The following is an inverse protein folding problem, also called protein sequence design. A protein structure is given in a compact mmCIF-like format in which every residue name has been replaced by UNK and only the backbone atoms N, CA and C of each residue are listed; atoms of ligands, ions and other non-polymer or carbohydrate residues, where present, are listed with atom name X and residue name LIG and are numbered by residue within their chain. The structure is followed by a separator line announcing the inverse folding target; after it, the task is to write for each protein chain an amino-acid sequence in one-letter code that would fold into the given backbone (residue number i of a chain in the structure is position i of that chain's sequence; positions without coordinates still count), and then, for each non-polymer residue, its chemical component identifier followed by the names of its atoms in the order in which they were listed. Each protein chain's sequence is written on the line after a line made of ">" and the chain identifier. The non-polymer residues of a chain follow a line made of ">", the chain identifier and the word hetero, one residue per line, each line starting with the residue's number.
data_IF_339750245780
#
_entry.id   IF_339750245780
#
_cell.length_a   1.000
_cell.length_b   1.000
_cell.length_c   1.000
_cell.angle_alpha   90.00
_cell.angle_beta   90.00
_cell.angle_gamma   90.00
#
_symmetry.space_group_name_H-M   'P 1'
#
loop_
_entity.id
_entity.type
_entity.pdbx_description
1 polymer ?
#
# COMPACT_ATOMS: atom_id res chain seq x y z
N UNK A 1 11.65 -42.13 45.72
CA UNK A 1 10.78 -42.55 44.74
C UNK A 1 11.05 -43.30 43.01
N UNK A 2 10.85 -44.86 43.12
CA UNK A 2 11.76 -45.34 41.74
C UNK A 2 10.91 -44.99 40.59
N UNK A 3 12.42 -44.42 39.84
CA UNK A 3 12.03 -43.88 38.50
C UNK A 3 10.96 -44.76 37.85
N UNK A 4 10.93 -46.05 37.77
CA UNK A 4 10.23 -46.75 37.11
C UNK A 4 8.47 -47.15 37.74
N UNK A 5 8.25 -46.20 38.45
CA UNK A 5 6.79 -45.91 39.30
C UNK A 5 6.23 -44.84 38.62
N UNK A 6 6.78 -43.92 38.27
CA UNK A 6 6.73 -42.52 37.84
C UNK A 6 6.39 -42.61 35.72
N UNK A 7 6.81 -43.41 35.13
CA UNK A 7 6.53 -43.82 33.90
C UNK A 7 5.13 -44.83 33.86
N UNK A 8 4.62 -45.49 34.71
CA UNK A 8 3.56 -46.08 34.86
C UNK A 8 2.62 -45.51 35.03
N UNK A 9 2.60 -44.06 35.89
CA UNK A 9 1.52 -43.24 35.85
C UNK A 9 1.51 -42.43 34.88
N UNK A 10 2.55 -42.02 34.15
CA UNK A 10 2.14 -41.27 32.64
C UNK A 10 1.74 -41.98 31.64
N UNK A 11 2.00 -43.21 31.65
CA UNK A 11 1.15 -44.12 30.94
C UNK A 11 -0.51 -44.65 30.70
N UNK A 12 -1.24 -43.75 32.33
CA UNK A 12 -2.28 -43.78 32.01
C UNK A 12 -3.16 -42.20 31.36
N UNK A 13 -2.17 -41.36 30.93
CA UNK A 13 -2.53 -39.84 30.45
C UNK A 13 -2.70 -40.34 29.15
N UNK A 14 -2.12 -40.91 28.49
CA UNK A 14 -2.25 -41.65 27.03
C UNK A 14 -3.68 -41.54 26.76
N UNK A 15 -4.51 -42.89 27.09
CA UNK A 15 -5.57 -43.32 27.08
C UNK A 15 -7.03 -42.55 27.83
N UNK A 16 -6.35 -42.18 28.51
CA UNK A 16 -7.23 -40.34 29.50
C UNK A 16 -7.39 -39.74 28.38
N UNK A 17 -6.42 -38.94 28.00
CA UNK A 17 -6.73 -37.75 27.06
C UNK A 17 -7.26 -37.84 25.86
N UNK A 18 -6.80 -39.42 25.34
CA UNK A 18 -7.63 -39.86 24.01
C UNK A 18 -9.19 -39.72 24.15
N UNK A 19 -9.48 -40.74 25.17
CA UNK A 19 -11.16 -40.72 25.87
C UNK A 19 -11.64 -39.72 25.81
N UNK A 20 -11.12 -38.70 26.58
CA UNK A 20 -11.57 -37.65 26.74
C UNK A 20 -11.71 -36.55 25.90
N UNK A 21 -10.85 -36.05 24.98
CA UNK A 21 -10.73 -35.44 23.64
C UNK A 21 -12.02 -35.91 22.46
N UNK A 22 -12.40 -37.78 22.30
CA UNK A 22 -12.89 -38.28 21.76
C UNK A 22 -14.58 -37.83 22.26
N UNK A 23 -14.60 -38.13 23.73
CA UNK A 23 -16.49 -37.84 24.76
C UNK A 23 -16.17 -36.66 24.40
N UNK A 24 -15.26 -35.59 24.29
CA UNK A 24 -16.16 -33.77 24.16
C UNK A 24 -15.97 -33.65 22.64
N UNK A 25 -15.08 -34.13 21.96
CA UNK A 25 -15.78 -34.35 20.50
C UNK A 25 -17.33 -34.84 19.88
N UNK A 26 -17.70 -35.36 20.47
CA UNK A 26 -18.91 -36.44 20.09
C UNK A 26 -20.00 -35.91 20.91
N UNK A 27 -20.04 -35.97 22.21
CA UNK A 27 -21.13 -34.60 23.13
C UNK A 27 -21.11 -33.64 22.53
N UNK A 28 -20.29 -32.81 22.02
CA UNK A 28 -20.12 -31.42 21.71
C UNK A 28 -20.76 -30.84 20.50
N UNK A 29 -20.86 -32.22 19.42
CA UNK A 29 -21.13 -32.09 17.77
C UNK A 29 -20.27 -31.14 17.29
N UNK A 30 -19.37 -30.43 17.78
CA UNK A 30 -18.67 -29.70 17.29
C UNK A 30 -17.13 -29.63 18.17
N UNK A 31 -15.73 -30.23 17.05
CA UNK A 31 -14.68 -30.63 17.69
C UNK A 31 -14.10 -29.40 17.06
N UNK A 32 -13.69 -28.56 18.60
CA UNK A 32 -12.89 -27.13 18.41
C UNK A 32 -11.53 -27.83 19.05
N UNK A 33 -10.69 -26.96 19.07
CA UNK A 33 -9.12 -27.12 19.07
C UNK A 33 -8.56 -27.40 19.90
N UNK A 34 -9.49 -27.47 21.65
CA UNK A 34 -9.57 -28.24 22.56
C UNK A 34 -9.78 -29.95 22.46
N UNK A 35 -10.50 -30.49 21.96
CA UNK A 35 -10.77 -32.16 22.31
C UNK A 35 -9.68 -32.65 21.08
N UNK A 36 -9.33 -31.70 19.71
CA UNK A 36 -8.48 -32.15 18.75
C UNK A 36 -7.31 -32.33 19.52
N UNK A 37 -6.54 -30.98 20.25
CA UNK A 37 -5.45 -30.91 21.25
C UNK A 37 -5.64 -32.24 22.17
N UNK A 38 -6.09 -32.32 22.71
CA UNK A 38 -6.50 -33.76 23.43
C UNK A 38 -6.30 -35.05 22.90
N UNK A 39 -6.92 -35.35 21.79
CA UNK A 39 -7.14 -36.79 20.95
C UNK A 39 -5.93 -36.51 20.63
N UNK A 40 -5.26 -35.76 19.77
CA UNK A 40 -3.72 -35.60 19.21
C UNK A 40 -2.79 -36.41 20.33
N UNK A 41 -2.93 -35.16 21.69
CA UNK A 41 -1.77 -35.90 22.44
C UNK A 41 -1.81 -37.07 23.27
N UNK A 42 -3.11 -37.66 23.10
CA UNK A 42 -3.18 -38.80 23.60
C UNK A 42 -3.01 -40.01 22.95
N UNK A 43 -2.75 -39.48 21.61
CA UNK A 43 -2.05 -40.55 20.65
C UNK A 43 -0.58 -40.71 20.34
N UNK A 44 -0.35 -39.48 20.62
CA UNK A 44 1.48 -39.35 20.66
C UNK A 44 2.05 -39.78 22.29
N UNK A 45 1.31 -39.85 22.98
CA UNK A 45 1.28 -40.36 24.29
C UNK A 45 1.49 -42.14 24.33
N UNK A 46 0.53 -42.53 23.40
CA UNK A 46 0.12 -43.92 23.42
C UNK A 46 1.23 -44.18 22.80
N UNK A 47 1.49 -43.79 21.16
CA UNK A 47 2.54 -44.25 20.12
C UNK A 47 3.89 -44.36 21.06
N UNK A 48 3.97 -43.28 21.76
CA UNK A 48 5.58 -43.22 22.44
C UNK A 48 5.53 -44.09 23.58
N UNK A 49 4.95 -44.52 24.16
CA UNK A 49 4.69 -45.52 25.03
C UNK A 49 5.04 -46.98 24.46
N UNK A 50 4.10 -47.02 23.24
CA UNK A 50 4.20 -48.58 22.33
C UNK A 50 5.64 -48.32 21.73
N UNK A 51 6.19 -47.48 21.52
CA UNK A 51 8.06 -47.57 20.94
C UNK A 51 8.74 -48.04 21.93
N UNK A 52 8.47 -47.41 23.61
CA UNK A 52 9.47 -47.79 24.73
C UNK A 52 9.11 -49.18 25.08
N UNK A 53 8.28 -49.66 24.95
CA UNK A 53 7.40 -50.76 25.40
C UNK A 53 8.07 -51.82 24.61
N UNK A 54 7.71 -51.71 22.78
CA UNK A 54 8.78 -51.86 22.31
C UNK A 54 10.27 -52.48 22.24
N UNK A 55 10.91 -51.58 22.44
CA UNK A 55 12.43 -51.70 22.87
C UNK A 55 12.53 -52.41 24.16
N UNK A 56 11.45 -52.50 25.28
CA UNK A 56 11.96 -53.28 26.56
C UNK A 56 11.66 -54.40 26.53
N UNK A 57 10.54 -55.15 25.16
CA UNK A 57 9.91 -56.64 25.37
C UNK A 57 10.83 -57.18 24.54
N UNK A 58 11.17 -58.57 25.41
CA UNK A 58 11.74 -59.64 23.90
C UNK A 58 10.84 -59.96 22.80
N UNK A 59 9.57 -59.47 23.23
CA UNK A 59 8.32 -59.79 22.43
C UNK A 59 8.70 -59.88 20.94
N UNK A 60 9.26 -58.87 20.54
CA UNK A 60 9.54 -58.28 18.90
C UNK A 60 10.74 -58.59 18.34
N UNK A 61 11.66 -59.47 19.08
CA UNK A 61 12.98 -60.43 18.59
C UNK A 61 12.00 -62.13 17.38
N UNK A 62 10.74 -61.96 17.18
CA UNK A 62 10.09 -63.22 15.87
C UNK A 62 10.38 -62.47 14.66
N UNK A 63 11.07 -62.67 13.91
CA UNK A 63 11.41 -62.45 12.80
C UNK A 63 9.99 -62.30 12.03
N UNK A 64 8.79 -62.37 12.34
CA UNK A 64 7.33 -62.80 11.71
C UNK A 64 6.24 -61.49 12.07
N UNK A 65 6.92 -61.21 13.33
CA UNK A 65 6.12 -60.14 13.43
C UNK A 65 6.61 -58.48 13.39
N UNK A 66 7.65 -58.39 13.14
CA UNK A 66 8.62 -57.55 13.44
C UNK A 66 7.80 -56.43 11.64
N UNK A 67 8.19 -57.29 10.78
CA UNK A 67 7.66 -56.59 9.43
C UNK A 67 5.98 -56.28 9.26
N UNK A 68 4.69 -57.43 9.69
CA UNK A 68 3.41 -57.21 9.71
C UNK A 68 3.10 -56.34 10.79
N UNK A 69 3.63 -55.60 12.60
CA UNK A 69 3.35 -54.73 13.07
C UNK A 69 3.56 -53.16 12.43
N UNK A 70 5.23 -53.51 11.74
CA UNK A 70 5.35 -51.98 11.30
C UNK A 70 4.48 -51.70 10.07
N UNK A 71 3.82 -52.58 9.09
CA UNK A 71 2.92 -52.60 8.21
C UNK A 71 1.88 -51.96 8.67
N UNK A 72 1.12 -52.34 9.86
CA UNK A 72 -0.21 -51.92 10.12
C UNK A 72 0.08 -50.31 10.64
N UNK A 73 1.23 -50.38 11.72
CA UNK A 73 1.25 -48.91 12.29
C UNK A 73 1.57 -47.69 11.21
N UNK A 74 2.12 -48.42 10.19
CA UNK A 74 2.39 -47.94 9.18
C UNK A 74 1.78 -47.64 8.21
N UNK A 75 0.44 -48.42 8.28
CA UNK A 75 -1.16 -48.03 7.51
C UNK A 75 -2.32 -47.29 8.90
N UNK A 76 -1.77 -47.22 9.70
CA UNK A 76 -2.69 -46.69 10.68
C UNK A 76 -2.33 -45.48 10.67
N UNK A 77 -0.82 -45.19 10.69
CA UNK A 77 -0.74 -43.76 10.86
C UNK A 77 -0.93 -42.77 9.41
N UNK A 78 -0.51 -43.88 7.90
CA UNK A 78 -1.38 -43.14 6.58
C UNK A 78 -2.86 -42.74 6.87
N UNK A 79 -4.11 -43.51 7.72
CA UNK A 79 -4.91 -43.06 7.61
C UNK A 79 -5.45 -41.96 9.06
N UNK A 80 -4.80 -42.01 9.52
CA UNK A 80 -4.54 -40.89 10.40
C UNK A 80 -4.32 -39.52 9.66
N UNK A 81 -3.23 -39.73 9.38
CA UNK A 81 -3.10 -38.31 8.66
C UNK A 81 -3.68 -37.92 6.89
N UNK A 82 -4.18 -38.89 6.44
CA UNK A 82 -5.43 -38.87 5.41
C UNK A 82 -6.56 -37.98 6.39
N UNK A 83 -6.67 -38.80 7.40
CA UNK A 83 -8.51 -38.27 8.08
C UNK A 83 -8.16 -36.27 8.79
N UNK A 84 -6.78 -36.43 9.13
CA UNK A 84 -6.09 -35.21 9.54
C UNK A 84 -5.86 -33.76 8.33
N UNK A 85 -5.75 -34.41 7.03
CA UNK A 85 -5.42 -33.92 5.86
C UNK A 85 -6.90 -33.34 5.68
N UNK A 86 -8.01 -34.39 5.48
CA UNK A 86 -9.13 -34.20 5.14
C UNK A 86 -9.90 -33.85 6.03
N UNK A 87 -9.88 -33.13 7.23
CA UNK A 87 -10.61 -32.91 8.50
C UNK A 87 -10.00 -31.11 8.65
N UNK A 88 -8.89 -30.67 8.15
CA UNK A 88 -8.40 -29.80 8.04
C UNK A 88 -8.84 -28.75 6.19
N UNK A 89 -8.66 -29.73 5.42
CA UNK A 89 -9.06 -29.24 4.16
C UNK A 89 -10.70 -28.61 4.09
N UNK A 90 -11.82 -29.54 4.90
CA UNK A 90 -12.81 -29.07 5.08
C UNK A 90 -13.27 -27.72 6.20
N UNK A 91 -12.06 -27.95 7.10
CA UNK A 91 -12.52 -26.94 7.91
C UNK A 91 -11.61 -25.68 7.84
N UNK A 92 -10.93 -25.20 7.35
CA UNK A 92 -9.74 -24.71 7.22
C UNK A 92 -9.70 -24.38 5.46
N UNK A 93 -10.67 -23.79 4.91
CA UNK A 93 -10.72 -23.43 3.44
C UNK A 93 -9.37 -22.26 2.83
N UNK A 94 -8.14 -22.80 3.47
CA UNK A 94 -7.08 -22.14 2.72
C UNK A 94 -7.14 -21.86 1.47
N UNK A 95 -7.47 -21.19 0.82
CA UNK A 95 -7.29 -20.98 -1.32
C UNK A 95 -5.60 -19.87 -0.89
N UNK A 96 -4.77 -20.51 -1.59
CA UNK A 96 -3.64 -19.82 -1.67
C UNK A 96 -3.81 -19.91 -3.30
N UNK A 97 -3.83 -18.46 -3.68
CA UNK A 97 -3.92 -18.29 -4.85
C UNK A 97 -2.50 -18.42 -5.88
N UNK A 98 -2.61 -19.50 -6.73
CA UNK A 98 -1.10 -20.24 -7.07
C UNK A 98 -1.32 -19.47 -8.82
N UNK A 99 -1.90 -18.62 -8.61
CA UNK A 99 -1.87 -18.07 -10.40
C UNK A 99 -1.16 -17.06 -10.04
N UNK A 100 -0.18 -16.90 -11.42
CA UNK A 100 0.67 -15.97 -11.39
C UNK A 100 0.61 -14.32 -11.28
N UNK A 101 -0.56 -14.07 -11.93
CA UNK A 101 -1.28 -12.80 -11.32
C UNK A 101 -2.27 -12.29 -10.26
N UNK A 102 -2.20 -13.76 -9.14
CA UNK A 102 -2.88 -13.43 -7.93
C UNK A 102 -4.43 -12.65 -8.49
N UNK A 103 -5.26 -12.90 -9.97
CA UNK A 103 -6.79 -12.76 -10.09
C UNK A 103 -7.33 -12.68 -8.86
N UNK A 104 -7.30 -13.43 -7.89
CA UNK A 104 -8.60 -13.69 -7.26
C UNK A 104 -8.27 -13.33 -5.71
N UNK A 105 -7.12 -12.58 -5.55
CA UNK A 105 -6.98 -12.01 -4.33
C UNK A 105 -6.96 -10.39 -4.56
N UNK A 106 -7.43 -9.67 -3.79
CA UNK A 106 -7.53 -8.07 -3.43
C UNK A 106 -5.98 -7.33 -3.48
N UNK A 107 -5.90 -6.79 -4.21
CA UNK A 107 -4.41 -5.49 -3.86
C UNK A 107 -4.52 -5.46 -2.61
N UNK A 108 -3.12 -5.35 -2.19
CA UNK A 108 -2.49 -4.64 -0.64
C UNK A 108 -3.89 -3.54 -0.01
N UNK A 109 -3.32 -2.70 -0.83
CA UNK A 109 -4.59 -1.46 -0.60
C UNK A 109 -5.89 -1.29 -0.24
N UNK A 110 -6.81 -2.39 -1.45
CA UNK A 110 -7.78 -2.62 -0.73
C UNK A 110 -8.14 -4.01 0.45
N UNK A 111 -7.26 -4.60 0.57
CA UNK A 111 -7.09 -5.31 1.45
C UNK A 111 -7.08 -4.52 3.08
N UNK A 112 -6.14 -3.86 3.13
CA UNK A 112 -6.10 -3.09 4.22
C UNK A 112 -7.50 -2.21 4.55
N UNK A 113 -7.80 -1.33 3.48
CA UNK A 113 -8.67 -0.47 3.74
C UNK A 113 -10.56 -1.37 4.01
N UNK A 114 -10.18 -2.51 3.57
CA UNK A 114 -11.84 -3.66 3.46
C UNK A 114 -11.61 -4.21 5.18
N UNK A 115 -10.64 -4.70 5.48
CA UNK A 115 -10.29 -4.65 6.66
C UNK A 115 -10.77 -4.21 8.28
N UNK A 116 -10.14 -3.06 7.27
CA UNK A 116 -10.20 -1.41 8.72
C UNK A 116 -11.67 -0.78 8.22
N UNK A 117 -12.44 -1.61 7.97
CA UNK A 117 -13.82 -0.86 7.48
C UNK A 117 -14.83 -0.37 9.02
N UNK A 118 -14.54 0.72 9.56
CA UNK A 118 -15.09 1.17 10.48
C UNK A 118 -16.96 0.83 10.86
N UNK A 119 -17.53 0.99 9.72
CA UNK A 119 -18.95 0.03 10.00
C UNK A 119 -19.67 -0.35 8.48
N UNK A 120 -20.23 -1.11 8.66
CA UNK A 120 -21.16 -1.65 7.21
C UNK A 120 -21.27 -0.96 5.95
N UNK A 121 -20.90 -1.32 4.85
CA UNK A 121 -21.13 -0.77 3.98
C UNK A 121 -21.97 -1.72 2.96
N UNK A 122 -22.63 -1.02 1.78
CA UNK A 122 -23.19 -1.92 0.97
C UNK A 122 -22.85 -1.71 -0.45
N UNK A 123 -22.43 -1.99 -1.46
CA UNK A 123 -22.62 -2.09 -2.62
C UNK A 123 -23.84 -2.38 -3.41
N UNK A 124 -24.80 -1.43 -3.83
CA UNK A 124 -25.61 -1.61 -4.55
C UNK A 124 -25.55 -1.70 -6.34
N UNK A 125 -25.59 -2.67 -7.23
CA UNK A 125 -25.74 -2.74 -8.46
C UNK A 125 -26.91 -2.88 -9.37
N UNK A 126 -27.20 -1.58 -9.97
CA UNK A 126 -28.47 -1.69 -10.54
C UNK A 126 -28.48 -2.41 -12.06
N UNK A 127 -27.89 -3.59 -12.20
CA UNK A 127 -28.46 -4.27 -13.10
C UNK A 127 -29.20 -5.45 -13.04
N UNK A 128 -29.84 -5.86 -14.56
CA UNK A 128 -30.62 -7.03 -14.58
C UNK A 128 -29.87 -8.18 -14.50
N UNK A 129 -28.69 -7.86 -15.05
CA UNK A 129 -27.59 -9.44 -15.27
C UNK A 129 -26.50 -9.24 -14.06
N UNK A 130 -26.28 -10.57 -13.91
CA UNK A 130 -25.04 -10.49 -12.60
C UNK A 130 -23.99 -10.82 -13.27
N UNK A 131 -22.91 -10.46 -13.64
CA UNK A 131 -21.45 -10.55 -14.53
C UNK A 131 -20.74 -11.52 -13.40
N UNK A 132 -20.23 -12.49 -13.98
CA UNK A 132 -19.51 -13.56 -13.25
C UNK A 132 -18.19 -13.39 -12.32
N UNK A 133 -17.26 -12.05 -13.47
CA UNK A 133 -16.57 -11.11 -12.89
C UNK A 133 -16.91 -10.52 -11.84
N UNK A 134 -17.57 -9.78 -12.28
CA UNK A 134 -18.03 -8.25 -10.99
C UNK A 134 -18.77 -8.90 -9.81
N UNK A 135 -18.83 -10.19 -9.66
CA UNK A 135 -19.54 -10.93 -8.47
C UNK A 135 -18.29 -11.51 -7.59
N UNK A 136 -17.24 -11.98 -8.83
CA UNK A 136 -16.22 -12.97 -8.26
C UNK A 136 -15.18 -11.29 -7.31
N UNK A 137 -15.48 -9.91 -8.10
CA UNK A 137 -14.53 -9.22 -7.72
C UNK A 137 -15.37 -8.45 -6.31
N UNK A 138 -16.88 -8.38 -6.00
CA UNK A 138 -17.41 -8.14 -4.66
C UNK A 138 -17.81 -9.33 -3.99
N UNK A 139 -17.52 -10.35 -3.83
CA UNK A 139 -17.36 -11.30 -3.28
C UNK A 139 -15.92 -11.96 -2.41
N UNK A 140 -14.67 -11.18 -3.40
CA UNK A 140 -13.70 -10.88 -2.86
C UNK A 140 -13.31 -9.93 -1.46
N UNK A 141 -14.27 -9.09 -2.24
CA UNK A 141 -14.34 -7.73 -0.98
C UNK A 141 -15.24 -8.14 -0.20
N UNK A 142 -16.27 -8.84 0.44
CA UNK A 142 -17.21 -9.55 0.86
C UNK A 142 -15.90 -10.71 2.18
N UNK A 143 -15.19 -11.41 1.21
CA UNK A 143 -14.66 -12.46 2.17
C UNK A 143 -13.93 -11.88 3.14
N UNK A 144 -12.80 -10.67 2.22
CA UNK A 144 -12.22 -9.81 3.77
C UNK A 144 -12.84 -8.67 4.72
N UNK A 145 -14.21 -8.82 4.44
CA UNK A 145 -14.67 -8.13 5.80
C UNK A 145 -16.17 -8.37 5.67
N UNK A 146 -16.60 -9.02 6.74
CA UNK A 146 -18.23 -9.54 7.29
C UNK A 146 -18.95 -7.70 6.91
N UNK A 147 -18.49 -6.66 7.16
CA UNK A 147 -18.78 -5.78 7.00
C UNK A 147 -19.10 -4.95 5.66
N UNK A 148 -18.91 -5.47 4.69
CA UNK A 148 -18.91 -5.07 3.32
C UNK A 148 -19.74 -6.52 2.74
N UNK A 149 -20.43 -5.40 1.84
CA UNK A 149 -21.77 -6.44 2.14
C UNK A 149 -22.66 -5.20 0.36
N UNK A 150 -23.25 -6.83 -0.78
CA UNK A 150 -23.15 -6.13 -2.02
C UNK A 150 -25.12 -6.80 -2.44
N UNK A 151 -25.18 -6.12 -3.22
CA UNK A 151 -26.55 -6.15 -3.83
C UNK A 151 -26.95 -6.09 -5.09
N UNK A 152 -27.27 -7.17 -5.83
CA UNK A 152 -27.94 -6.84 -7.76
C UNK A 152 -29.48 -6.62 -7.50
N UNK A 153 -29.71 -5.76 -7.84
CA UNK A 153 -30.98 -5.07 -8.35
C UNK A 153 -31.51 -4.67 -9.68
N UNK A 154 -32.83 -5.35 -10.40
CA UNK A 154 -33.26 -4.74 -11.11
C UNK A 154 -33.98 -3.45 -10.74
N UNK A 155 -33.66 -2.20 -11.58
CA UNK A 155 -34.14 -0.93 -11.34
C UNK A 155 -35.41 -1.17 -12.06
N UNK A 156 -36.36 -1.90 -12.29
CA UNK A 156 -37.61 -1.99 -12.89
C UNK A 156 -38.43 -2.97 -11.72
N UNK A 157 -37.63 -3.53 -11.34
CA UNK A 157 -38.71 -4.36 -10.15
C UNK A 157 -38.45 -4.01 -8.81
N UNK A 158 -37.19 -2.97 -8.86
CA UNK A 158 -37.73 -2.42 -7.60
C UNK A 158 -37.72 -0.49 -7.44
N UNK A 159 -38.44 -0.04 -8.13
CA UNK A 159 -38.25 1.20 -8.57
C UNK A 159 -38.62 2.27 -7.45
N UNK A 160 -38.71 1.75 -6.40
CA UNK A 160 -38.69 2.63 -4.82
C UNK A 160 -37.11 2.95 -4.40
N UNK A 161 -36.26 2.10 -4.74
CA UNK A 161 -34.76 2.04 -4.76
C UNK A 161 -34.04 2.45 -5.35
N UNK A 162 -34.43 2.40 -6.73
CA UNK A 162 -33.61 2.88 -7.99
C UNK A 162 -34.20 4.86 -7.81
N UNK A 163 -35.16 4.93 -7.56
CA UNK A 163 -35.46 6.54 -7.57
C UNK A 163 -34.82 6.78 -6.35
N UNK A 164 -34.79 6.47 -4.99
CA UNK A 164 -33.96 6.89 -3.94
C UNK A 164 -32.37 7.75 -3.74
N UNK A 165 -31.94 6.18 -4.95
CA UNK A 165 -30.78 6.63 -5.35
C UNK A 165 -30.37 7.44 -6.83
N UNK A 166 -31.43 7.80 -6.96
CA UNK A 166 -31.75 8.51 -8.37
C UNK A 166 -30.72 7.50 -9.99
N UNK A 167 -31.12 6.56 -9.80
CA UNK A 167 -30.62 5.72 -11.01
C UNK A 167 -31.10 6.21 -12.77
N UNK A 168 -30.07 6.69 -13.04
CA UNK A 168 -30.89 7.16 -14.58
C UNK A 168 -30.56 5.61 -15.49
N UNK A 169 -29.54 4.91 -15.46
CA UNK A 169 -29.13 3.81 -16.58
C UNK A 169 -28.82 2.40 -15.83
N UNK A 170 -29.16 1.74 -16.57
CA UNK A 170 -28.44 0.52 -15.98
C UNK A 170 -27.26 -0.01 -16.02
N UNK A 171 -26.74 -0.72 -14.57
CA UNK A 171 -25.39 -0.50 -14.63
C UNK A 171 -24.81 0.03 -14.01
N UNK A 172 -25.79 1.39 -13.39
CA UNK A 172 -24.74 2.18 -12.18
C UNK A 172 -24.55 1.42 -11.17
N UNK A 173 -23.42 1.35 -10.49
CA UNK A 173 -22.72 1.14 -9.09
C UNK A 173 -23.15 2.32 -8.24
N UNK A 174 -22.97 1.45 -7.17
CA UNK A 174 -23.27 2.67 -5.98
C UNK A 174 -23.12 1.78 -4.80
N UNK A 175 -22.08 2.59 -3.60
CA UNK A 175 -22.00 2.52 -2.38
C UNK A 175 -22.87 3.44 -1.42
N UNK A 176 -22.94 2.69 -0.36
CA UNK A 176 -23.95 2.96 0.36
C UNK A 176 -23.13 2.87 1.65
N UNK A 177 -22.61 3.73 2.59
CA UNK A 177 -22.30 4.13 3.60
C UNK A 177 -23.17 5.23 5.01
N UNK A 178 -23.94 4.80 6.09
CA UNK A 178 -24.81 5.35 6.77
C UNK A 178 -25.40 6.05 6.05
N UNK A 179 -25.66 7.52 5.98
CA UNK A 179 -26.84 8.36 5.24
C UNK A 179 -25.90 8.84 3.91
N UNK A 180 -25.03 8.41 3.52
CA UNK A 180 -24.29 8.86 2.35
C UNK A 180 -24.32 7.99 1.51
N UNK A 181 -24.36 8.02 0.11
CA UNK A 181 -24.54 7.73 -0.78
C UNK A 181 -23.78 8.21 -2.37
N UNK A 182 -22.89 7.28 -3.06
CA UNK A 182 -22.19 7.34 -3.84
C UNK A 182 -21.38 6.76 -5.56
N UNK A 183 -22.46 7.42 -6.55
CA UNK A 183 -21.82 6.74 -7.53
C UNK A 183 -20.36 6.02 -7.70
N UNK A 184 -19.60 4.52 -7.94
CA UNK A 184 -18.32 4.75 -8.56
C UNK A 184 -18.20 4.18 -9.43
N UNK A 185 -19.30 4.00 -10.50
CA UNK A 185 -18.99 3.91 -11.85
C UNK A 185 -20.33 3.04 -12.84
N UNK A 186 -20.20 3.65 -13.78
CA UNK A 186 -21.42 2.76 -14.54
C UNK A 186 -20.93 1.49 -15.99
N UNK A 187 -21.24 0.28 -15.51
CA UNK A 187 -20.74 -0.88 -15.87
C UNK A 187 -21.36 -1.42 -17.13
N UNK A 188 -20.73 -2.09 -18.36
CA UNK A 188 -21.79 -2.19 -18.94
C UNK A 188 -20.92 -3.88 -19.99
N UNK A 189 -21.39 -4.07 -20.99
CA UNK A 189 -20.42 -5.41 -21.63
C UNK A 189 -19.07 -5.26 -21.93
N UNK A 190 -18.31 -3.79 -22.31
CA UNK A 190 -17.60 -3.55 -22.34
C UNK A 190 -16.58 -2.74 -20.63
N UNK A 191 -16.98 -2.11 -20.23
CA UNK A 191 -16.65 -1.63 -19.13
C UNK A 191 -17.41 -2.80 -17.62
N UNK A 192 -16.37 -3.39 -17.05
CA UNK A 192 -16.76 -4.09 -15.84
C UNK A 192 -16.30 -3.12 -14.66
N UNK A 193 -16.50 -3.76 -13.80
CA UNK A 193 -16.24 -3.53 -12.06
C UNK A 193 -14.70 -3.04 -11.81
N UNK A 194 -14.59 -2.01 -11.53
CA UNK A 194 -12.79 -1.74 -11.57
C UNK A 194 -12.61 -1.79 -9.88
N UNK A 195 -11.67 -2.91 -9.58
CA UNK A 195 -11.38 -2.36 -8.24
C UNK A 195 -10.98 -1.63 -7.76
N UNK A 196 -10.17 -0.70 -8.71
CA UNK A 196 -9.38 0.15 -8.39
C UNK A 196 -10.30 1.79 -8.33
N UNK A 197 -11.63 1.81 -8.87
CA UNK A 197 -12.79 2.69 -8.86
C UNK A 197 -13.39 2.22 -8.00
N UNK A 198 -13.35 1.15 -7.47
CA UNK A 198 -14.18 0.90 -5.88
C UNK A 198 -13.43 0.95 -4.64
N UNK A 199 -12.04 0.61 -4.94
CA UNK A 199 -11.55 0.82 -3.36
C UNK A 199 -11.30 2.19 -2.98
N UNK A 200 -10.78 3.24 -3.93
CA UNK A 200 -10.93 4.80 -3.99
C UNK A 200 -12.14 5.11 -3.57
N UNK A 201 -13.66 4.72 -4.21
CA UNK A 201 -14.87 5.29 -3.41
C UNK A 201 -15.48 4.67 -2.28
N UNK A 202 -14.28 3.66 -1.89
CA UNK A 202 -14.74 2.70 -0.54
C UNK A 202 -14.03 3.83 0.36
N UNK A 203 -12.70 4.39 -0.29
CA UNK A 203 -12.02 5.14 0.73
C UNK A 203 -12.44 6.66 0.84
N UNK A 204 -13.12 6.67 -0.13
CA UNK A 204 -13.74 8.30 -0.29
C UNK A 204 -15.10 8.33 0.59
N UNK A 205 -15.71 7.62 0.72
CA UNK A 205 -17.20 7.81 1.26
C UNK A 205 -17.07 7.42 2.63
N UNK A 206 -15.82 6.37 2.92
CA UNK A 206 -16.25 6.37 4.87
C UNK A 206 -14.94 7.04 5.51
N UNK A 207 -13.78 7.89 4.55
CA UNK A 207 -13.35 9.06 5.47
C UNK A 207 -13.90 9.96 5.94
N UNK A 208 -13.91 10.44 7.33
CA UNK A 208 -14.59 11.43 7.64
C UNK A 208 -13.88 12.67 7.34
N UNK A 209 -12.83 13.13 7.07
CA UNK A 209 -11.51 14.29 6.63
C UNK A 209 -11.06 13.49 5.38
N UNK A 210 -11.42 14.35 4.59
CA UNK A 210 -10.81 14.58 2.92
C UNK A 210 -9.40 15.45 3.06
N UNK A 211 -8.28 15.60 2.90
CA UNK A 211 -7.00 15.66 3.10
C UNK A 211 -6.90 16.71 1.82
N UNK A 212 -6.62 18.38 2.55
CA UNK A 212 -7.11 18.94 1.41
C UNK A 212 -5.25 20.06 1.13
N UNK A 213 -4.97 19.45 -0.24
CA UNK A 213 -3.42 20.07 -0.83
C UNK A 213 -4.07 21.02 -1.30
N UNK A 214 -3.33 22.60 -1.43
CA UNK A 214 -3.23 23.76 -1.67
C UNK A 214 -2.11 23.94 -2.55
N UNK A 215 -2.60 24.75 -4.05
CA UNK A 215 -1.85 24.76 -4.91
C UNK A 215 -1.21 26.43 -4.48
N UNK A 216 -0.21 26.91 -4.64
CA UNK A 216 -0.26 28.16 -4.22
C UNK A 216 0.25 29.11 -6.12
N UNK A 217 -0.51 29.95 -6.08
CA UNK A 217 -0.95 30.49 -7.15
C UNK A 217 -0.67 31.95 -7.30
N UNK A 218 0.44 32.93 -8.39
CA UNK A 218 0.18 34.27 -8.56
C UNK A 218 1.77 34.98 -9.28
N UNK A 219 2.84 33.57 -8.61
CA UNK A 219 3.95 33.86 -9.53
C UNK A 219 4.62 33.12 -10.08
N UNK A 220 3.72 32.44 -11.08
CA UNK A 220 3.75 32.22 -12.42
C UNK A 220 4.25 30.28 -12.27
N UNK A 221 3.51 29.74 -11.17
CA UNK A 221 3.06 28.32 -11.14
C UNK A 221 2.43 27.84 -11.95
N UNK A 222 2.76 26.63 -12.21
CA UNK A 222 1.93 25.84 -12.87
C UNK A 222 0.48 25.87 -13.17
N UNK A 223 -0.28 26.15 -14.10
CA UNK A 223 -1.71 26.16 -14.12
C UNK A 223 -2.38 24.37 -13.37
N UNK A 224 -3.27 24.96 -13.18
CA UNK A 224 -3.88 23.78 -12.49
C UNK A 224 -5.31 23.00 -13.32
N UNK A 225 -5.97 23.57 -14.52
CA UNK A 225 -6.64 23.20 -15.02
C UNK A 225 -5.85 22.85 -16.37
N UNK A 226 -6.73 22.05 -17.27
CA UNK A 226 -5.57 21.50 -18.49
C UNK A 226 -5.81 22.95 -19.48
N UNK A 227 -4.01 23.02 -19.80
CA UNK A 227 -2.97 23.98 -20.51
C UNK A 227 -1.95 23.68 -21.10
N UNK A 228 -1.18 24.28 -21.91
CA UNK A 228 0.00 24.05 -21.92
C UNK A 228 1.35 24.03 -20.63
N UNK A 229 1.28 22.90 -20.10
CA UNK A 229 2.20 23.48 -19.14
C UNK A 229 1.66 23.05 -17.18
N UNK A 230 0.12 22.61 -17.74
CA UNK A 230 -0.42 22.29 -16.14
C UNK A 230 -0.29 21.15 -15.82
N UNK A 231 -0.26 20.78 -14.49
CA UNK A 231 -0.84 19.90 -13.70
C UNK A 231 -1.66 19.44 -13.58
N UNK A 232 -2.80 19.33 -14.49
CA UNK A 232 -4.53 18.97 -14.30
C UNK A 232 -4.03 17.07 -13.80
N UNK A 233 -2.84 16.30 -14.93
CA UNK A 233 -2.99 15.29 -14.40
C UNK A 233 -2.75 14.81 -12.81
N UNK A 234 -2.16 15.68 -12.43
CA UNK A 234 -1.90 15.27 -11.21
C UNK A 234 -2.84 15.41 -10.10
N UNK A 235 -3.60 16.65 -10.43
CA UNK A 235 -4.73 16.96 -9.67
C UNK A 235 -5.82 15.84 -9.94
N UNK A 236 -6.14 15.85 -11.03
CA UNK A 236 -7.05 14.18 -11.09
C UNK A 236 -6.72 13.06 -10.54
N UNK A 237 -5.26 12.44 -10.39
CA UNK A 237 -4.85 11.56 -9.31
C UNK A 237 -4.81 12.24 -8.06
N UNK A 238 -4.68 12.82 -7.53
CA UNK A 238 -4.90 13.37 -6.04
C UNK A 238 -6.24 13.33 -6.07
N UNK A 239 -7.31 13.72 -6.57
CA UNK A 239 -9.04 13.77 -6.63
C UNK A 239 -9.45 12.32 -6.75
N UNK A 240 -8.82 11.44 -7.25
CA UNK A 240 -9.24 10.41 -7.41
C UNK A 240 -8.85 9.28 -5.96
N UNK A 241 -7.50 9.99 -5.35
CA UNK A 241 -7.22 9.24 -4.08
C UNK A 241 -7.99 9.85 -3.40
N UNK A 242 -9.28 10.92 -2.99
CA UNK A 242 -9.87 11.05 -2.09
C UNK A 242 -9.46 12.77 -1.23
N UNK A 243 -8.40 13.28 -2.04
CA UNK A 243 -7.60 14.28 -1.37
C UNK A 243 -8.85 16.22 -2.42
N UNK A 244 -8.62 16.76 -1.59
CA UNK A 244 -9.35 18.14 -2.09
C UNK A 244 -8.37 18.59 -2.89
N UNK A 245 -8.38 19.92 -3.77
CA UNK A 245 -7.59 20.64 -4.35
C UNK A 245 -8.09 22.11 -4.60
N UNK A 246 -7.07 23.26 -4.20
CA UNK A 246 -7.29 24.15 -3.85
C UNK A 246 -6.45 25.02 -4.68
N UNK A 247 -6.63 26.40 -5.28
CA UNK A 247 -5.60 27.23 -5.53
C UNK A 247 -6.17 28.03 -4.16
N UNK A 248 -4.28 28.90 -3.74
CA UNK A 248 -3.68 29.44 -2.89
C UNK A 248 -3.32 30.48 -3.23
N UNK A 249 -3.81 32.14 -3.14
CA UNK A 249 -2.94 33.15 -3.80
C UNK A 249 -3.17 34.28 -2.19
N UNK A 250 -1.34 34.10 -1.53
CA UNK A 250 -1.18 34.49 -0.35
C UNK A 250 -1.28 36.09 -0.29
N UNK A 251 -1.33 36.89 -1.67
CA UNK A 251 -1.46 37.99 -1.68
C UNK A 251 -2.99 38.53 -1.27
N UNK A 252 -3.94 37.31 -1.87
CA UNK A 252 -5.39 37.55 -1.35
C UNK A 252 -6.00 37.57 -0.39
N UNK A 253 -5.04 35.81 0.30
CA UNK A 253 -5.29 35.63 1.71
C UNK A 253 -4.19 35.22 2.17
N UNK A 254 -3.72 36.21 3.17
CA UNK A 254 -2.42 36.14 3.86
C UNK A 254 -1.82 35.13 4.61
N UNK A 255 -2.40 33.96 5.22
CA UNK A 255 -2.57 32.79 6.07
C UNK A 255 -2.45 32.14 5.23
N UNK A 256 -2.06 30.95 5.52
CA UNK A 256 -1.91 29.62 4.97
C UNK A 256 -3.47 28.49 5.78
N UNK A 257 -4.59 28.44 5.01
CA UNK A 257 -5.33 28.09 5.72
C UNK A 257 -5.65 27.20 6.59
N UNK A 258 -6.30 26.81 7.57
CA UNK A 258 -6.22 25.77 8.58
C UNK A 258 -6.11 24.33 8.14
N UNK A 259 -7.08 24.32 7.66
CA UNK A 259 -7.40 23.23 6.72
C UNK A 259 -6.26 22.17 5.35
N UNK A 260 -5.70 22.88 5.88
CA UNK A 260 -4.53 23.01 4.66
C UNK A 260 -3.58 21.88 5.42
N UNK A 261 -4.14 20.72 4.53
CA UNK A 261 -3.00 19.08 4.62
C UNK A 261 -1.38 19.53 4.51
N UNK A 262 -1.46 20.10 2.83
CA UNK A 262 -0.27 20.36 2.44
C UNK A 262 -0.32 21.73 1.19
N UNK A 263 0.64 22.58 1.61
CA UNK A 263 0.95 23.26 0.30
C UNK A 263 2.26 22.97 -1.04
N UNK A 264 1.53 23.06 -2.09
CA UNK A 264 2.36 22.76 -2.87
C UNK A 264 2.79 24.16 -3.83
N UNK A 265 3.90 24.13 -4.08
CA UNK A 265 4.83 25.40 -4.80
C UNK A 265 5.23 24.76 -5.94
N UNK A 266 4.53 25.28 -7.08
CA UNK A 266 5.28 24.11 -8.44
C UNK A 266 5.35 25.03 -9.49
N UNK A 267 6.70 25.30 -9.25
CA UNK A 267 7.41 25.89 -10.85
C UNK A 267 7.05 27.19 -10.43
N UNK A 268 7.20 28.34 -9.33
CA UNK A 268 7.42 29.56 -9.33
C UNK A 268 8.09 30.53 -10.14
N UNK A 269 8.27 30.87 -11.11
CA UNK A 269 8.63 32.01 -12.62
C UNK A 269 8.90 33.41 -11.66
N UNK A 270 8.61 34.00 -10.67
CA UNK A 270 9.02 35.28 -10.35
C UNK A 270 8.88 34.79 -8.69
N UNK A 271 9.25 36.16 -8.15
CA UNK A 271 10.09 36.01 -6.80
C UNK A 271 8.51 36.51 -5.86
N UNK A 272 8.18 35.89 -4.96
CA UNK A 272 7.18 35.61 -3.74
C UNK A 272 7.38 36.88 -3.29
N UNK A 273 6.40 37.28 -2.20
CA UNK A 273 6.44 38.47 -1.34
C UNK A 273 6.73 38.10 -0.13
N UNK A 274 7.65 38.92 0.39
CA UNK A 274 8.12 38.93 1.94
C UNK A 274 7.09 37.93 3.09
N UNK A 275 5.92 38.53 2.71
CA UNK A 275 4.84 38.02 3.88
C UNK A 275 3.95 37.17 3.50
N UNK A 276 4.66 36.20 2.34
CA UNK A 276 4.09 34.98 1.30
C UNK A 276 5.20 33.74 2.05
N UNK A 277 6.52 34.40 2.23
CA UNK A 277 6.86 33.39 2.68
C UNK A 277 7.06 33.55 3.99
N UNK A 278 6.65 34.68 4.74
CA UNK A 278 6.76 34.29 6.17
C UNK A 278 5.93 33.62 6.51
N UNK A 279 4.38 33.29 5.78
CA UNK A 279 3.19 32.77 5.79
C UNK A 279 3.26 31.51 5.26
N UNK A 280 4.00 31.15 4.78
CA UNK A 280 4.85 29.28 4.29
C UNK A 280 5.55 29.15 5.54
N UNK A 281 6.82 30.08 6.26
CA UNK A 281 7.79 29.85 7.32
C UNK A 281 6.92 29.18 8.17
N UNK A 282 5.53 30.06 8.71
CA UNK A 282 4.82 29.82 10.44
C UNK A 282 4.60 28.54 9.72
N UNK A 283 3.61 28.55 8.89
CA UNK A 283 2.74 27.32 8.08
C UNK A 283 3.59 26.09 8.66
N UNK A 284 4.67 25.93 8.01
CA UNK A 284 5.96 24.71 8.49
C UNK A 284 6.62 24.40 10.18
N UNK A 285 6.43 25.82 11.09
CA UNK A 285 6.81 25.51 12.18
C UNK A 285 5.76 25.34 13.31
N UNK A 286 4.33 25.04 12.68
CA UNK A 286 3.53 24.53 13.15
C UNK A 286 3.24 23.75 12.78
N UNK A 287 3.89 22.59 12.18
CA UNK A 287 3.62 21.11 11.40
C UNK A 287 3.33 21.11 9.88
N UNK A 288 2.91 22.53 9.50
CA UNK A 288 2.54 21.90 8.04
C UNK A 288 3.43 20.89 7.24
N UNK A 289 3.13 20.75 6.37
CA UNK A 289 3.58 20.31 5.08
C UNK A 289 3.83 20.51 3.13
N UNK A 290 5.21 20.59 2.86
CA UNK A 290 5.15 21.74 2.19
C UNK A 290 6.08 21.08 0.78
N UNK A 291 5.63 21.02 -0.64
CA UNK A 291 6.06 20.37 -1.57
C UNK A 291 6.59 21.69 -2.50
N UNK A 292 7.87 21.87 -2.96
CA UNK A 292 8.75 23.05 -3.19
C UNK A 292 9.29 22.07 -4.84
N UNK A 293 9.14 22.95 -6.01
CA UNK A 293 9.73 22.14 -7.33
C UNK A 293 9.88 23.52 -7.70
N UNK A 294 11.49 23.63 -7.57
CA UNK A 294 12.01 25.00 -8.40
C UNK A 294 12.63 24.31 -9.42
N UNK A 295 12.35 25.43 -10.41
CA UNK A 295 12.89 25.04 -12.04
C UNK A 295 14.48 25.73 -11.94
N UNK A 296 15.47 25.42 -12.75
CA UNK A 296 16.85 26.46 -13.19
C UNK A 296 16.40 27.40 -13.75
N UNK A 297 17.27 28.89 -13.35
CA UNK A 297 16.89 30.25 -13.75
C UNK A 297 15.92 30.82 -13.06
N UNK A 298 15.34 30.22 -12.17
CA UNK A 298 14.29 31.25 -11.56
C UNK A 298 15.10 31.53 -9.57
N UNK A 299 14.49 32.92 -9.28
CA UNK A 299 14.58 32.60 -8.33
C UNK A 299 13.71 33.20 -7.31
N UNK A 300 12.88 32.56 -6.53
CA UNK A 300 11.27 32.25 -5.98
C UNK A 300 11.97 33.54 -4.53
N UNK A 301 13.06 33.76 -4.30
CA UNK A 301 13.38 34.51 -3.06
C UNK A 301 13.03 33.55 -2.14
N UNK A 302 13.21 32.42 -1.93
CA UNK A 302 12.13 31.16 -0.59
C UNK A 302 13.40 31.17 0.07
N UNK A 303 14.72 31.78 -0.27
CA UNK A 303 16.18 30.89 0.63
C UNK A 303 16.00 31.31 2.23
N UNK A 304 15.26 31.41 2.55
CA UNK A 304 15.46 31.43 4.59
C UNK A 304 14.31 30.24 4.29
N UNK A 305 13.28 29.81 3.95
CA UNK A 305 13.11 28.45 3.90
C UNK A 305 14.14 27.83 3.88
N UNK A 306 14.77 27.87 2.74
CA UNK A 306 15.52 26.60 2.40
C UNK A 306 16.97 26.71 2.98
N UNK A 307 17.38 27.72 3.91
CA UNK A 307 18.32 27.59 4.68
C UNK A 307 17.71 27.00 6.28
N UNK A 308 16.57 27.34 6.54
CA UNK A 308 16.23 27.10 7.82
C UNK A 308 16.06 25.17 7.88
N UNK A 309 15.92 24.93 6.43
CA UNK A 309 16.08 23.33 5.84
C UNK A 309 17.05 22.61 5.50
N UNK A 310 18.62 23.48 6.02
CA UNK A 310 19.76 22.83 5.22
C UNK A 310 19.44 22.15 3.78
N UNK A 311 18.88 23.03 2.59
CA UNK A 311 19.17 23.41 1.75
C UNK A 311 19.65 24.64 0.75
N UNK A 312 20.81 23.88 -0.04
CA UNK A 312 21.09 25.08 -1.06
C UNK A 312 21.02 24.36 -2.20
N UNK A 313 20.25 25.34 -3.22
CA UNK A 313 19.68 25.24 -4.62
C UNK A 313 20.97 25.21 -5.77
N UNK A 314 21.66 24.76 -6.68
CA UNK A 314 22.73 24.66 -7.25
C UNK A 314 22.41 25.12 -8.73
N UNK A 315 22.53 26.59 -9.35
CA UNK A 315 21.72 27.37 -10.35
C UNK A 315 21.93 26.10 -11.87
N UNK A 316 23.25 25.58 -11.79
CA UNK A 316 23.36 24.95 -12.72
C UNK A 316 22.62 23.82 -13.37
N UNK A 317 22.67 23.43 -14.82
CA UNK A 317 21.82 22.21 -15.08
C UNK A 317 21.76 20.98 -15.23
N UNK A 318 21.14 19.84 -14.86
CA UNK A 318 21.87 18.79 -14.40
C UNK A 318 21.34 18.00 -15.86
N UNK A 319 22.53 17.76 -16.43
CA UNK A 319 22.96 17.36 -17.80
C UNK A 319 23.24 15.47 -17.35
N UNK A 320 22.45 14.13 -18.74
CA UNK A 320 22.62 13.00 -18.71
C UNK A 320 22.56 12.68 -20.12
N UNK A 321 23.87 12.19 -20.15
CA UNK A 321 24.19 11.93 -21.57
C UNK A 321 23.39 10.02 -21.71
N UNK A 322 22.93 9.60 -20.95
CA UNK A 322 22.69 8.25 -21.19
C UNK A 322 21.65 7.71 -21.31
N UNK A 323 20.46 9.38 -21.52
CA UNK A 323 19.45 9.00 -22.27
C UNK A 323 19.83 9.85 -23.61
N UNK A 324 20.41 10.09 -24.42
CA UNK A 324 20.73 10.36 -25.63
C UNK A 324 20.18 9.34 -26.73
N UNK A 325 20.40 7.71 -26.25
CA UNK A 325 19.70 6.99 -27.01
C UNK A 325 18.26 6.71 -26.44
N UNK A 326 17.36 6.86 -25.87
CA UNK A 326 16.36 7.70 -25.93
C UNK A 326 15.42 9.11 -26.75
N UNK A 327 16.09 9.51 -27.32
CA UNK A 327 15.87 10.74 -27.99
C UNK A 327 15.05 11.81 -27.27
N UNK A 328 15.20 11.51 -26.33
CA UNK A 328 14.86 12.71 -25.24
C UNK A 328 15.93 14.04 -24.83
N UNK A 329 16.97 14.13 -25.39
CA UNK A 329 18.16 15.46 -25.42
C UNK A 329 19.02 15.27 -24.18
N UNK A 330 20.03 15.97 -23.78
CA UNK A 330 20.54 15.15 -22.86
C UNK A 330 19.98 16.28 -21.62
N UNK A 331 19.23 16.86 -21.35
CA UNK A 331 18.60 18.04 -20.53
C UNK A 331 17.40 17.14 -19.80
N UNK A 332 17.45 15.70 -20.45
CA UNK A 332 15.82 15.16 -20.18
C UNK A 332 16.47 13.85 -18.95
N UNK A 333 16.78 14.27 -17.78
CA UNK A 333 17.57 13.41 -16.93
C UNK A 333 16.98 12.38 -16.53
N UNK A 334 17.61 11.22 -16.93
CA UNK A 334 16.80 9.90 -16.50
C UNK A 334 17.26 9.45 -15.04
N UNK A 335 16.49 9.17 -14.18
CA UNK A 335 16.63 8.94 -13.17
C UNK A 335 16.20 7.42 -12.38
N UNK A 336 17.35 6.61 -12.22
CA UNK A 336 16.79 5.12 -12.27
C UNK A 336 17.02 4.49 -10.44
N UNK A 337 17.94 5.48 -10.32
CA UNK A 337 18.67 5.39 -8.86
C UNK A 337 17.55 6.22 -7.42
N UNK A 338 17.15 5.52 -6.87
CA UNK A 338 16.15 5.87 -5.74
C UNK A 338 16.47 5.91 -4.25
N UNK A 339 16.38 6.79 -3.57
CA UNK A 339 16.83 6.77 -2.11
C UNK A 339 15.77 6.08 -1.48
N UNK A 340 16.22 5.42 0.00
CA UNK A 340 15.28 4.14 0.51
C UNK A 340 14.13 5.39 1.32
N UNK A 341 13.12 5.57 0.75
CA UNK A 341 11.94 6.74 1.47
C UNK A 341 10.72 5.46 0.86
N UNK A 342 9.54 5.97 1.77
CA UNK A 342 8.18 5.55 1.89
C UNK A 342 7.87 6.34 -0.09
N UNK A 343 8.27 7.36 0.04
CA UNK A 343 8.19 8.49 -1.37
C UNK A 343 8.39 7.64 -2.52
N UNK A 344 9.40 6.75 -2.47
CA UNK A 344 10.36 6.38 -3.63
C UNK A 344 10.44 4.56 -3.76
N UNK A 345 9.44 4.04 -2.45
CA UNK A 345 9.37 2.77 -2.38
C UNK A 345 9.04 1.59 -4.01
N UNK A 346 8.03 2.39 -4.39
CA UNK A 346 7.08 1.69 -5.78
C UNK A 346 8.12 2.13 -6.96
N UNK A 347 9.02 3.18 -6.97
CA UNK A 347 9.47 3.94 -8.15
C UNK A 347 10.93 2.41 -8.35
N UNK A 348 11.41 1.90 -7.19
CA UNK A 348 13.00 1.37 -7.58
C UNK A 348 13.09 -0.20 -8.61
N UNK A 349 11.41 -0.47 -9.57
CA UNK A 349 11.40 -0.74 -10.58
C UNK A 349 10.97 -0.02 -12.27
N UNK A 350 10.91 0.98 -11.95
CA UNK A 350 10.28 2.31 -12.93
C UNK A 350 11.26 3.09 -12.90
N UNK A 351 11.46 4.04 -14.44
CA UNK A 351 11.98 5.31 -14.65
C UNK A 351 11.32 6.44 -14.33
N UNK A 352 12.06 7.53 -14.24
CA UNK A 352 11.14 9.28 -14.24
C UNK A 352 12.24 10.07 -14.65
N UNK A 353 11.34 10.49 -15.59
CA UNK A 353 12.06 11.90 -16.47
C UNK A 353 11.72 12.82 -15.57
N UNK A 354 12.96 13.89 -15.85
CA UNK A 354 12.45 15.14 -15.14
C UNK A 354 13.52 16.20 -16.09
N UNK A 355 13.00 16.77 -17.00
CA UNK A 355 13.12 17.94 -18.22
C UNK A 355 13.74 19.02 -17.05
N UNK A 356 14.72 19.48 -17.72
CA UNK A 356 15.73 21.24 -17.49
C UNK A 356 15.37 21.32 -15.90
N UNK A 357 15.95 20.01 -15.29
CA UNK A 357 16.41 20.08 -13.62
C UNK A 357 17.62 20.40 -13.09
N UNK A 358 17.43 21.02 -12.19
CA UNK A 358 18.45 22.01 -11.30
C UNK A 358 19.01 20.38 -10.26
N UNK A 359 20.62 20.87 -9.73
CA UNK A 359 20.70 19.60 -8.92
C UNK A 359 20.68 20.63 -6.98
N UNK A 360 20.29 20.03 -6.26
CA UNK A 360 20.72 20.41 -4.77
C UNK A 360 21.56 20.12 -4.08
N UNK A 361 22.29 20.65 -3.14
CA UNK A 361 22.89 20.50 -1.77
C UNK A 361 21.90 20.52 -0.26
N UNK A 362 22.87 19.22 0.65
CA UNK A 362 22.20 19.15 1.69
C UNK A 362 23.22 19.19 2.87
N UNK A 363 22.91 20.56 3.25
CA UNK A 363 23.70 21.15 4.56
C UNK A 363 23.07 20.63 6.01
N UNK A 364 23.67 19.58 6.93
CA UNK A 364 23.18 19.10 8.01
C UNK A 364 22.58 20.00 8.64
N UNK A 365 21.50 19.95 9.37
CA UNK A 365 20.77 20.60 10.65
C UNK A 365 20.31 19.96 11.37
N UNK A 366 20.78 20.42 12.92
CA UNK A 366 20.12 19.77 14.03
C UNK A 366 18.61 19.96 14.25
N UNK A 367 18.40 18.52 14.45
CA UNK A 367 16.98 18.56 14.76
C UNK A 367 16.15 17.90 12.94
N UNK A 368 16.60 18.10 12.05
CA UNK A 368 16.14 17.57 10.56
C UNK A 368 16.66 16.56 10.26
N UNK A 369 15.81 15.78 10.06
CA UNK A 369 15.98 14.47 9.01
C UNK A 369 16.28 14.54 7.60
N UNK A 370 17.03 14.22 6.82
CA UNK A 370 16.97 14.19 5.43
C UNK A 370 17.94 13.29 4.72
N UNK A 371 16.48 12.90 3.49
CA UNK A 371 16.70 11.29 2.76
C UNK A 371 16.98 12.10 1.31
N UNK A 372 18.04 11.85 0.78
CA UNK A 372 18.26 12.04 -0.83
C UNK A 372 17.47 10.89 -1.40
N UNK A 373 16.18 11.85 -2.35
CA UNK A 373 15.33 10.43 -3.00
C UNK A 373 15.75 10.59 -4.41
N UNK A 374 15.74 10.99 -5.35
CA UNK A 374 15.99 11.04 -6.91
C UNK A 374 17.62 11.58 -6.93
N UNK A 375 18.52 10.71 -7.57
CA UNK A 375 20.15 10.82 -7.74
C UNK A 375 20.07 10.48 -9.34
N UNK A 376 21.29 11.06 -9.77
CA UNK A 376 21.37 11.21 -11.29
C UNK A 376 22.65 9.66 -11.11
N UNK A 377 22.83 9.60 -12.43
CA UNK A 377 24.51 8.46 -12.65
C UNK A 377 25.24 8.77 -11.96
N UNK A 378 26.63 8.57 -12.05
CA UNK A 378 27.60 9.09 -11.57
C UNK A 378 28.42 9.70 -12.93
N UNK A 379 29.34 10.41 -12.78
CA UNK A 379 30.09 11.16 -14.09
C UNK A 379 31.01 9.67 -14.43
N UNK A 380 31.27 9.87 -15.85
CA UNK A 380 30.88 10.58 -16.96
C UNK A 380 29.26 10.73 -17.33
N UNK A 381 28.37 10.53 -17.03
CA UNK A 381 27.47 10.16 -17.62
C UNK A 381 26.27 11.04 -17.09
N UNK A 382 26.74 11.72 -16.37
CA UNK A 382 25.84 13.10 -15.77
C UNK A 382 27.13 14.18 -14.57
N UNK A 383 26.72 15.32 -15.22
CA UNK A 383 27.25 16.45 -14.75
C UNK A 383 26.50 17.70 -14.64
N UNK A 384 26.38 18.85 -13.81
CA UNK A 384 25.77 19.95 -13.49
C UNK A 384 26.36 20.81 -14.21
N UNK A 385 25.97 21.67 -15.33
CA UNK A 385 26.33 22.13 -16.60
C UNK A 385 26.34 23.50 -16.14
N UNK A 386 27.49 24.49 -16.15
CA UNK A 386 27.29 26.22 -15.76
C UNK A 386 26.80 26.95 -17.21
N UNK A 387 27.52 26.06 -18.28
CA UNK A 387 27.04 26.72 -19.03
C UNK A 387 26.27 26.97 -20.10
N UNK A 388 25.03 27.15 -19.80
CA UNK A 388 23.58 26.75 -20.47
C UNK A 388 23.17 27.46 -21.88
N UNK A 389 24.49 28.41 -22.15
CA UNK A 389 24.10 29.07 -23.58
C UNK A 389 24.94 28.45 -24.83
N UNK A 390 26.03 27.98 -24.14
CA UNK A 390 26.81 26.81 -25.31
C UNK A 390 25.69 25.76 -26.04
N UNK A 391 25.86 25.48 -27.49
CA UNK A 391 25.11 24.31 -28.04
C UNK A 391 25.99 22.87 -27.50
N UNK A 392 26.69 23.25 -27.47
CA UNK A 392 28.07 21.99 -27.12
C UNK A 392 28.17 22.01 -25.86
N UNK A 393 27.06 20.85 -25.19
CA UNK A 393 27.47 20.63 -23.88
C UNK A 393 28.74 19.58 -23.43
N UNK A 394 29.56 19.82 -23.07
CA UNK A 394 30.84 19.27 -22.25
C UNK A 394 31.18 19.34 -20.58
N UNK A 395 31.70 18.55 -20.09
CA UNK A 395 31.96 18.93 -19.09
C UNK A 395 33.35 19.82 -18.68
N UNK A 396 32.89 20.53 -18.21
CA UNK A 396 34.35 21.85 -17.96
C UNK A 396 34.79 22.20 -16.69
N UNK A 397 35.72 21.00 -15.94
CA UNK A 397 37.00 21.10 -15.22
C UNK A 397 36.51 22.48 -14.45
N UNK A 398 36.49 22.61 -13.07
CA UNK A 398 36.15 23.68 -12.20
C UNK A 398 35.29 24.80 -12.00
N UNK A 399 33.87 24.57 -13.40
CA UNK A 399 32.91 25.52 -13.63
C UNK A 399 31.80 24.38 -13.09
N UNK A 400 31.96 23.38 -13.92
CA UNK A 400 30.92 22.30 -13.50
C UNK A 400 31.20 21.04 -12.20
N UNK A 401 29.87 20.59 -11.87
CA UNK A 401 30.05 19.30 -10.84
C UNK A 401 29.72 18.17 -11.04
N UNK A 402 30.39 17.54 -11.00
CA UNK A 402 30.88 15.60 -11.12
C UNK A 402 29.46 15.18 -10.58
N UNK A 403 28.36 14.37 -11.37
CA UNK A 403 28.10 13.77 -10.55
C UNK A 403 28.17 12.37 -9.84
N UNK A 404 27.58 11.55 -8.80
CA UNK A 404 26.02 11.91 -8.92
C UNK A 404 25.64 13.17 -8.41
N UNK A 405 24.49 13.74 -8.86
CA UNK A 405 23.88 14.28 -8.35
C UNK A 405 22.71 14.13 -7.98
N UNK A 406 22.49 15.34 -6.16
CA UNK A 406 20.81 15.06 -5.98
C UNK A 406 19.71 15.71 -6.39
N UNK A 407 19.18 15.56 -6.69
CA UNK A 407 17.56 16.44 -7.71
C UNK A 407 16.05 16.69 -6.81
N UNK A 408 16.37 15.58 -5.85
CA UNK A 408 15.37 15.68 -4.73
C UNK A 408 15.39 15.04 -3.52
N UNK A 409 15.18 15.77 -2.28
CA UNK A 409 15.55 15.27 -1.27
C UNK A 409 14.12 15.55 -0.09
N UNK A 410 13.68 14.30 0.68
CA UNK A 410 12.52 14.43 1.49
C UNK A 410 13.21 15.04 2.93
N UNK A 411 13.08 15.75 3.67
CA UNK A 411 13.38 16.52 5.15
C UNK A 411 11.93 16.24 5.49
N UNK A 412 12.19 16.14 6.98
CA UNK A 412 11.64 15.56 8.06
C UNK A 412 12.55 16.30 9.96
N UNK A 413 10.87 16.98 10.07
CA UNK A 413 11.51 17.52 11.37
C UNK A 413 10.40 17.27 12.65
N UNK A 414 10.69 16.40 13.48
CA UNK A 414 10.14 16.29 14.80
C UNK A 414 9.58 17.59 15.83
N UNK A 415 8.86 18.07 16.03
CA UNK A 415 8.18 19.36 16.54
C UNK A 415 8.19 18.41 17.62
N UNK A 416 9.31 19.60 18.84
CA UNK A 416 9.02 18.90 20.30
C UNK A 416 7.66 19.47 20.60
N UNK A 417 6.66 18.61 20.98
CA UNK A 417 5.35 18.67 22.03
C UNK A 417 6.24 19.76 23.11
N UNK A 418 5.39 20.92 22.98
CA UNK A 418 5.15 21.89 24.16
C UNK A 418 4.45 21.60 25.39
#
# INVERSE_FOLDING_TARGET
>A
MNKNKLWKLVFWLGPFFLAAGLTIGLISEKWGIIPLVLTILGLVICSLWIIIQSQQSKWWQKRSTQSGTNALVATLSVLVILGLINFLGIRYHLRLDLTDSQLFTLSPQSRELVSNLPETIKVWLFSKDQNLQDRELLDNYHRQSNKFKFEYLDPQLKPGIAKKFGVKDYGEVYLEFQNKRQLVQIINENERLSEIKLTNRLQQITSSTTAKVYFLQGHGEHPLTASKGAISQAIKALTDKNFTTSALNLAEQPQVPDDATVIVVAGPKKELLIGEVTALQNYLNRGGNLLLMIDPNTDPKIDTILKDWGIRLDNRLAIDTSGENLQLGPAAILVTEYGQHPITKDFAKNISVYPLTRSLEIDPVSGIESMALLKTKPYPNSWAESDQKSEKLEFNEGQDLKGPLTLGVALTRKLSNA
#
